data_IF_119564442216
#
_entry.id   IF_119564442216
#
_cell.length_a   1.000
_cell.length_b   1.000
_cell.length_c   1.000
_cell.angle_alpha   90.00
_cell.angle_beta   90.00
_cell.angle_gamma   90.00
#
_symmetry.space_group_name_H-M   'P 1'
#
loop_
_entity.id
_entity.type
_entity.pdbx_description
1 polymer ?
#
# COMPACT_ATOMS: atom_id res chain seq x y z
N UNK A 1 -9.19 7.54 -10.67
CA UNK A 1 -8.99 6.14 -10.41
C UNK A 1 -9.20 5.99 -8.66
N UNK A 2 -9.48 5.00 -8.42
CA UNK A 2 -9.52 4.34 -7.10
C UNK A 2 -8.47 3.16 -6.91
N UNK A 3 -7.38 3.07 -6.05
CA UNK A 3 -6.76 1.95 -5.56
C UNK A 3 -6.93 1.51 -4.21
N UNK A 4 -6.82 0.27 -4.22
CA UNK A 4 -6.88 -0.19 -2.90
C UNK A 4 -5.49 -0.92 -2.61
N UNK A 5 -4.82 -0.82 -1.34
CA UNK A 5 -3.95 -1.44 -1.18
C UNK A 5 -3.78 -1.68 0.33
N UNK A 6 -3.34 -3.09 0.81
CA UNK A 6 -3.21 -3.46 2.28
C UNK A 6 -1.70 -3.71 2.73
N UNK A 7 -1.08 -2.65 3.17
CA UNK A 7 -0.09 -2.57 3.55
C UNK A 7 0.60 -3.77 4.78
N UNK A 8 0.33 -4.94 4.45
CA UNK A 8 0.97 -5.69 5.87
C UNK A 8 2.72 -5.69 5.69
N UNK A 9 2.89 -6.32 6.75
CA UNK A 9 4.40 -6.51 7.42
C UNK A 9 5.23 -7.26 6.59
N UNK A 10 3.85 -8.28 6.03
CA UNK A 10 4.90 -9.81 5.50
C UNK A 10 4.85 -9.09 3.57
N UNK A 11 3.59 -8.61 3.37
CA UNK A 11 3.80 -8.17 2.13
C UNK A 11 2.36 -7.41 2.07
N UNK A 12 2.60 -6.21 0.57
CA UNK A 12 2.09 -5.36 0.25
C UNK A 12 0.73 -6.22 -0.63
N UNK A 13 -0.38 -5.82 -0.52
CA UNK A 13 -1.27 -6.45 -0.93
C UNK A 13 -2.34 -5.59 -1.96
N UNK A 14 -3.33 -5.72 -3.31
CA UNK A 14 -3.80 -5.08 -4.10
C UNK A 14 -5.02 -6.20 -4.26
N UNK A 15 -6.09 -5.65 -5.10
CA UNK A 15 -7.32 -6.74 -5.57
C UNK A 15 -6.83 -7.70 -6.32
N UNK A 16 -5.53 -7.18 -7.28
CA UNK A 16 -5.08 -8.30 -8.51
C UNK A 16 -3.38 -8.79 -7.88
N UNK A 17 -3.26 -7.75 -7.35
CA UNK A 17 -1.46 -8.26 -6.83
C UNK A 17 -1.20 -8.81 -5.51
N UNK A 18 0.27 -9.14 -5.43
CA UNK A 18 1.03 -9.49 -4.18
C UNK A 18 2.34 -9.66 -4.18
N UNK A 19 3.01 -9.32 -3.64
CA UNK A 19 4.40 -9.02 -3.36
C UNK A 19 4.95 -8.45 -2.18
N UNK A 20 6.17 -8.73 -1.82
CA UNK A 20 6.81 -9.07 -0.47
C UNK A 20 6.96 -7.48 -0.40
N UNK A 21 6.68 -7.15 1.10
CA UNK A 21 6.77 -6.02 1.87
C UNK A 21 8.67 -5.69 2.01
N UNK A 22 8.79 -5.48 0.69
CA UNK A 22 10.62 -6.44 0.94
C UNK A 22 11.24 -5.02 -0.18
N UNK A 23 12.50 -3.93 0.44
CA UNK A 23 12.78 -2.71 -0.12
C UNK A 23 14.09 -2.71 -0.08
N UNK A 24 15.18 -2.29 -1.79
CA UNK A 24 16.09 -1.98 -1.31
C UNK A 24 16.52 -0.94 -1.85
N UNK A 25 17.00 -0.05 -1.34
CA UNK A 25 17.15 1.52 -1.43
C UNK A 25 18.80 1.59 -2.02
N UNK A 26 18.93 2.25 -3.42
CA UNK A 26 20.25 2.37 -3.64
C UNK A 26 20.76 3.80 -4.79
N UNK A 27 21.42 4.51 -4.53
CA UNK A 27 21.84 6.04 -5.15
C UNK A 27 22.65 5.60 -7.03
N UNK A 28 22.53 4.35 -7.16
CA UNK A 28 22.61 4.07 -8.16
C UNK A 28 21.48 3.33 -9.29
N UNK A 29 21.61 3.36 -10.51
CA UNK A 29 20.15 2.38 -11.27
C UNK A 29 21.15 0.70 -10.89
N UNK A 30 19.42 -0.31 -10.80
CA UNK A 30 20.04 -1.87 -10.70
C UNK A 30 20.47 -2.09 -11.95
N UNK A 31 21.76 -3.12 -11.76
CA UNK A 31 21.95 -3.62 -13.31
C UNK A 31 21.30 -4.54 -13.66
N UNK A 32 20.42 -5.20 -13.01
CA UNK A 32 19.68 -6.44 -13.34
C UNK A 32 17.92 -6.22 -13.34
N UNK A 33 17.31 -6.28 -14.45
CA UNK A 33 16.14 -6.26 -14.74
C UNK A 33 14.95 -6.51 -13.54
N UNK A 34 14.87 -5.85 -12.97
CA UNK A 34 13.66 -6.19 -11.57
C UNK A 34 12.76 -5.03 -11.68
N UNK A 35 11.73 -5.24 -11.07
CA UNK A 35 11.04 -4.04 -10.67
C UNK A 35 11.70 -3.02 -9.72
N UNK A 36 11.75 -1.49 -10.68
CA UNK A 36 12.67 -0.65 -10.21
C UNK A 36 11.59 0.74 -9.92
N UNK A 37 11.69 1.70 -9.10
CA UNK A 37 11.12 2.99 -8.80
C UNK A 37 12.53 3.66 -8.76
N UNK A 38 12.57 4.76 -9.94
CA UNK A 38 13.25 6.00 -9.56
C UNK A 38 12.25 7.17 -8.57
N UNK A 39 12.52 7.70 -7.67
CA UNK A 39 11.77 8.84 -6.40
C UNK A 39 12.68 9.60 -5.86
N UNK A 40 12.56 10.95 -5.67
CA UNK A 40 13.03 11.65 -5.11
C UNK A 40 14.54 11.72 -5.26
N UNK A 41 14.72 11.36 -6.50
CA UNK A 41 16.68 10.78 -6.42
C UNK A 41 17.24 9.76 -5.74
N UNK A 42 16.64 8.93 -5.78
CA UNK A 42 16.99 7.31 -5.48
C UNK A 42 16.51 6.26 -6.41
N UNK A 43 17.10 5.05 -6.49
CA UNK A 43 16.49 4.19 -7.00
C UNK A 43 15.99 3.09 -5.63
N UNK A 44 14.75 2.32 -5.80
CA UNK A 44 14.26 1.32 -5.17
C UNK A 44 13.92 0.18 -5.70
N UNK A 45 14.21 -0.95 -5.73
CA UNK A 45 13.86 -2.28 -6.10
C UNK A 45 12.94 -3.08 -5.25
N UNK A 46 12.23 -3.68 -5.00
CA UNK A 46 11.29 -4.64 -5.10
C UNK A 46 12.47 -6.27 -4.33
N UNK A 47 12.32 -6.81 -3.46
CA UNK A 47 13.31 -7.97 -2.67
C UNK A 47 12.39 -8.54 -2.44
N UNK A 48 12.47 -10.08 -1.86
CA UNK A 48 12.17 -11.06 -1.59
C UNK A 48 12.39 -11.23 0.41
N UNK A 49 13.42 -9.97 0.34
CA UNK A 49 13.82 -10.10 1.61
C UNK A 49 12.97 -9.06 2.72
N UNK A 50 12.31 -8.90 3.48
CA UNK A 50 11.29 -8.55 4.04
C UNK A 50 12.14 -7.18 4.54
N UNK A 51 11.23 -5.97 4.78
CA UNK A 51 11.53 -4.87 5.87
C UNK A 51 11.62 -5.11 7.24
N UNK A 52 12.51 -4.50 7.62
CA UNK A 52 12.34 -4.91 9.19
C UNK A 52 11.08 -4.75 9.50
N UNK A 53 10.32 -5.09 10.61
CA UNK A 53 9.14 -4.51 11.51
C UNK A 53 9.17 -3.09 12.18
N UNK A 54 7.90 -2.15 11.82
CA UNK A 54 7.77 -1.26 11.68
C UNK A 54 6.17 -0.89 12.12
N UNK A 55 6.33 -0.67 13.69
CA UNK A 55 5.11 -0.53 14.13
C UNK A 55 4.34 0.75 13.97
N UNK A 56 5.04 1.48 13.69
CA UNK A 56 4.56 2.70 12.81
C UNK A 56 4.98 2.90 11.51
N UNK A 57 4.06 2.56 10.47
CA UNK A 57 4.83 2.69 9.15
C UNK A 57 4.36 3.99 8.56
N UNK A 58 4.31 5.29 8.83
CA UNK A 58 4.67 6.37 8.88
C UNK A 58 6.13 6.88 9.10
N UNK A 59 7.10 6.24 9.70
CA UNK A 59 8.16 6.82 10.40
C UNK A 59 9.52 7.07 9.61
N UNK A 60 9.05 6.36 7.70
CA UNK A 60 9.65 6.71 6.98
C UNK A 60 9.35 6.73 5.68
N UNK A 61 9.91 6.40 4.72
CA UNK A 61 8.95 6.64 3.10
C UNK A 61 8.99 4.93 2.55
N UNK A 62 9.57 4.13 3.20
CA UNK A 62 9.22 2.90 3.10
C UNK A 62 8.37 2.20 2.20
N UNK A 63 7.04 2.62 3.35
CA UNK A 63 5.64 2.27 3.12
C UNK A 63 5.17 3.25 1.93
N UNK A 64 5.74 4.04 1.31
CA UNK A 64 5.20 5.05 0.59
C UNK A 64 5.89 4.56 -0.56
N UNK A 65 7.09 4.06 -0.53
CA UNK A 65 7.48 4.20 -1.87
C UNK A 65 6.94 2.10 -2.84
N UNK A 66 6.82 1.53 -1.81
CA UNK A 66 6.13 0.16 -1.91
C UNK A 66 4.49 0.83 -2.58
N UNK A 67 3.90 1.32 -1.86
CA UNK A 67 2.69 1.99 -2.20
C UNK A 67 2.30 2.53 -3.86
N UNK A 68 3.66 3.27 -3.69
CA UNK A 68 3.87 3.52 -5.70
C UNK A 68 4.14 2.39 -6.40
N UNK A 69 4.88 1.48 -5.90
CA UNK A 69 4.87 0.15 -6.70
C UNK A 69 2.98 -0.35 -6.78
N UNK A 70 2.91 -0.42 -5.89
CA UNK A 70 1.63 -0.86 -5.87
C UNK A 70 0.90 -0.23 -6.95
N UNK A 71 0.85 1.05 -6.98
CA UNK A 71 -0.17 1.97 -8.15
C UNK A 71 0.53 2.10 -9.09
N UNK A 72 1.55 1.80 -9.48
CA UNK A 72 2.42 1.84 -10.55
C UNK A 72 2.03 0.42 -11.83
N UNK A 73 1.85 -0.86 -10.84
CA UNK A 73 1.54 -2.26 -11.31
C UNK A 73 0.03 -2.05 -11.54
N UNK A 74 -1.03 -1.86 -10.69
CA UNK A 74 -2.18 -1.38 -11.09
C UNK A 74 -2.83 -0.85 -12.27
N UNK A 75 -1.86 0.65 -12.39
CA UNK A 75 -1.79 1.19 -13.46
C UNK A 75 -1.70 0.34 -14.96
N UNK A 76 -0.78 -0.03 -14.95
CA UNK A 76 0.13 -1.28 -15.89
C UNK A 76 -1.15 -2.17 -16.04
N UNK A 77 -1.64 -2.98 -15.28
CA UNK A 77 -2.75 -3.82 -15.44
C UNK A 77 -4.00 -3.35 -16.09
N UNK A 78 -3.89 -1.67 -15.62
CA UNK A 78 -5.04 -1.24 -16.51
C UNK A 78 -4.80 -1.15 -17.91
N UNK A 79 -3.58 -1.52 -18.40
CA UNK A 79 -3.34 -0.72 -19.60
C UNK A 79 -2.42 1.01 -19.95
N UNK A 80 -2.37 1.33 -18.09
CA UNK A 80 -2.40 2.81 -18.33
C UNK A 80 -0.53 3.07 -17.83
N UNK A 81 -0.12 3.30 -19.15
CA UNK A 81 1.75 3.12 -18.98
C UNK A 81 2.16 4.25 -19.86
N UNK A 82 2.91 5.41 -18.87
CA UNK A 82 3.13 6.77 -19.15
C UNK A 82 2.41 7.25 -20.10
N UNK A 83 1.81 7.35 -18.28
CA UNK A 83 0.34 8.72 -18.71
C UNK A 83 0.33 9.99 -19.25
N UNK A 84 0.23 10.57 -20.43
CA UNK A 84 0.49 12.35 -20.74
C UNK A 84 0.14 13.28 -19.60
N UNK A 85 -1.57 12.65 -19.04
CA UNK A 85 -1.10 13.81 -18.01
C UNK A 85 -0.91 12.77 -16.44
N UNK A 86 -1.59 13.69 -15.45
CA UNK A 86 -1.37 13.57 -14.12
C UNK A 86 -2.50 12.91 -13.51
N UNK A 87 -2.79 12.02 -13.25
CA UNK A 87 -3.62 11.29 -12.55
C UNK A 87 -3.90 11.30 -11.14
N UNK A 88 -5.34 11.50 -10.80
CA UNK A 88 -5.67 11.44 -9.82
C UNK A 88 -6.15 10.41 -9.21
N UNK A 89 -5.56 10.00 -7.94
CA UNK A 89 -5.66 8.51 -7.00
C UNK A 89 -6.32 8.88 -5.46
N UNK A 90 -7.57 8.28 -5.75
CA UNK A 90 -8.34 7.65 -4.53
C UNK A 90 -7.56 6.90 -3.81
N UNK A 91 -6.95 6.54 -3.13
CA UNK A 91 -6.40 5.47 -2.24
C UNK A 91 -7.14 4.81 -0.95
N UNK A 92 -7.09 3.48 -0.92
CA UNK A 92 -7.83 3.26 0.17
C UNK A 92 -6.86 2.33 1.15
N UNK A 93 -6.58 2.58 1.78
CA UNK A 93 -5.94 1.74 3.05
C UNK A 93 -5.83 0.83 4.58
N UNK A 94 -5.43 -0.14 4.61
CA UNK A 94 -5.95 -1.09 5.74
C UNK A 94 -4.83 -0.58 6.96
N UNK A 95 -5.68 -0.56 8.02
CA UNK A 95 -4.94 -0.38 9.33
C UNK A 95 -4.99 -1.72 10.18
N UNK A 96 -4.28 -1.72 11.13
CA UNK A 96 -4.72 -3.14 12.28
C UNK A 96 -5.58 -2.91 13.17
N UNK A 97 -6.72 -3.17 13.37
CA UNK A 97 -7.77 -2.93 14.76
C UNK A 97 -7.10 -2.21 16.06
N UNK A 98 -5.88 -2.71 16.89
CA UNK A 98 -5.18 -1.95 17.68
C UNK A 98 -4.49 -0.54 16.68
N UNK A 99 -4.42 -0.11 16.15
CA UNK A 99 -4.05 1.23 16.32
C UNK A 99 -4.66 1.67 15.13
N UNK A 100 -6.23 1.63 14.53
CA UNK A 100 -7.01 2.23 13.82
C UNK A 100 -7.05 3.88 14.44
N UNK A 101 -7.59 3.88 15.91
CA UNK A 101 -8.07 4.67 16.67
C UNK A 101 -7.06 5.85 16.90
N UNK A 102 -6.06 5.50 16.63
CA UNK A 102 -4.79 6.43 17.31
C UNK A 102 -4.25 6.74 15.72
N UNK A 103 -3.65 5.77 15.00
CA UNK A 103 -2.89 6.42 13.89
C UNK A 103 -3.64 6.40 12.58
N UNK A 104 -4.69 6.35 12.31
CA UNK A 104 -5.73 6.63 11.20
C UNK A 104 -5.66 8.10 10.19
N UNK A 105 -5.77 9.02 11.36
CA UNK A 105 -5.39 10.17 10.53
C UNK A 105 -4.08 10.72 10.09
N UNK A 106 -3.02 10.12 10.89
CA UNK A 106 -1.48 10.44 10.62
C UNK A 106 -1.26 9.41 8.85
N UNK A 107 -1.75 8.28 9.00
CA UNK A 107 -1.53 7.35 8.01
C UNK A 107 -2.22 7.88 6.84
N UNK A 108 -2.96 8.53 6.92
CA UNK A 108 -3.72 9.26 5.74
C UNK A 108 -2.66 10.64 5.41
N UNK A 109 -2.46 11.24 6.17
CA UNK A 109 -2.05 12.64 5.82
C UNK A 109 -0.87 12.06 5.53
N UNK A 110 0.26 10.97 5.68
CA UNK A 110 1.22 10.25 5.18
C UNK A 110 1.43 9.79 3.80
N UNK A 111 -0.05 8.93 3.27
CA UNK A 111 0.01 8.94 2.21
C UNK A 111 -0.56 10.32 1.15
N UNK A 112 -1.37 11.03 1.36
CA UNK A 112 -2.04 12.22 1.37
C UNK A 112 -0.69 13.25 0.53
N UNK A 113 0.35 13.44 1.59
CA UNK A 113 1.66 14.01 1.33
C UNK A 113 0.99 15.80 1.01
N UNK A 114 0.09 16.20 1.76
CA UNK A 114 -0.27 17.22 1.23
C UNK A 114 -0.95 17.32 -0.39
N UNK A 115 -1.54 16.61 -0.82
CA UNK A 115 -2.16 16.09 -2.34
C UNK A 115 -1.01 17.01 -3.08
N UNK A 116 -0.06 16.75 -2.70
CA UNK A 116 1.28 17.06 -4.10
C UNK A 116 1.25 16.63 -5.15
N UNK A 117 1.79 17.34 -6.06
CA UNK A 117 1.88 16.00 -7.80
C UNK A 117 3.20 15.61 -7.05
N UNK A 118 3.44 13.92 -7.68
CA UNK A 118 4.24 12.84 -7.07
C UNK A 118 4.38 12.12 -8.36
N UNK A 119 5.96 12.81 -8.97
CA UNK A 119 6.74 12.45 -9.92
C UNK A 119 7.82 11.18 -9.86
N UNK A 120 7.81 10.00 -10.17
CA UNK A 120 8.69 9.17 -10.22
C UNK A 120 8.75 8.49 -12.08
N UNK A 121 9.86 7.27 -11.75
CA UNK A 121 9.75 6.74 -12.59
C UNK A 121 9.58 5.06 -12.70
N UNK A 122 9.06 4.32 -13.12
CA UNK A 122 8.77 2.73 -13.02
C UNK A 122 9.23 2.01 -13.98
N UNK A 123 10.14 1.47 -14.08
CA UNK A 123 10.55 0.12 -15.17
C UNK A 123 11.02 1.00 -16.22
N UNK A 124 11.42 2.19 -16.41
CA UNK A 124 11.88 3.14 -16.92
C UNK A 124 10.73 4.13 -18.05
N UNK A 125 9.69 3.69 -17.48
CA UNK A 125 8.24 5.05 -17.43
C UNK A 125 8.02 5.47 -16.50
N UNK A 126 7.45 6.84 -17.56
CA UNK A 126 7.60 7.85 -15.89
C UNK A 126 5.66 8.03 -15.90
N UNK A 127 5.76 8.11 -14.33
CA UNK A 127 4.20 8.37 -13.81
C UNK A 127 3.89 9.72 -13.23
N UNK A 128 3.52 10.86 -13.27
CA UNK A 128 2.75 11.44 -12.86
C UNK A 128 1.61 11.36 -12.23
N UNK A 129 1.09 11.41 -10.50
CA UNK A 129 0.35 11.06 -9.67
C UNK A 129 0.00 12.41 -8.88
N UNK A 130 -1.39 12.44 -8.86
CA UNK A 130 -1.69 12.89 -7.06
C UNK A 130 -2.85 12.49 -6.65
N UNK A 131 -2.54 11.95 -4.96
CA UNK A 131 -2.90 11.11 -4.25
C UNK A 131 -4.00 12.59 -3.65
N UNK A 132 -5.16 12.39 -4.54
CA UNK A 132 -6.41 13.49 -3.93
C UNK A 132 -7.16 13.16 -2.67
N UNK A 133 -7.31 11.58 -2.32
CA UNK A 133 -7.94 11.13 -1.03
C UNK A 133 -7.50 9.97 -0.39
N UNK A 134 -7.15 10.13 0.43
CA UNK A 134 -6.82 8.58 1.29
C UNK A 134 -8.16 8.15 2.72
N UNK A 135 -8.65 7.17 2.34
CA UNK A 135 -9.50 6.76 2.92
C UNK A 135 -9.23 5.13 3.58
N UNK A 136 -8.94 5.28 5.49
CA UNK A 136 -8.24 4.14 6.06
C UNK A 136 -9.86 3.42 6.42
N UNK A 137 -9.29 1.88 6.25
CA UNK A 137 -9.81 0.91 6.96
C UNK A 137 -9.55 -0.11 8.07
N UNK A 138 -10.13 -0.38 8.46
CA UNK A 138 -9.80 -1.62 9.63
C UNK A 138 -9.74 -2.96 9.15
N UNK A 139 -8.35 -3.00 9.04
CA UNK A 139 -8.15 -5.09 8.20
C UNK A 139 -9.01 -5.61 9.44
N UNK A 140 -8.61 -6.79 8.30
CA UNK A 140 -10.01 -8.13 9.17
C UNK A 140 -11.73 -7.40 9.32
N UNK A 141 -11.80 -5.94 9.18
CA UNK A 141 -13.33 -6.14 9.36
C UNK A 141 -13.70 -5.71 7.98
N UNK A 142 -13.05 -5.27 6.96
CA UNK A 142 -13.57 -4.96 5.46
C UNK A 142 -13.10 -6.59 4.67
N UNK A 143 -12.63 -7.41 5.35
CA UNK A 143 -12.84 -8.80 4.94
C UNK A 143 -13.81 -9.51 5.91
N UNK A 144 -14.82 -8.90 6.54
CA UNK A 144 -15.75 -9.40 7.21
C UNK A 144 -17.05 -9.14 6.53
N UNK A 145 -16.96 -7.60 5.97
CA UNK A 145 -17.88 -7.03 5.65
C UNK A 145 -18.66 -8.25 4.69
N UNK A 146 -17.57 -8.53 3.56
CA UNK A 146 -17.96 -10.07 2.61
C UNK A 146 -18.91 -10.93 3.04
N UNK A 147 -18.85 -10.96 4.60
CA UNK A 147 -19.54 -12.53 4.97
C UNK A 147 -20.51 -11.94 5.93
N UNK A 148 -21.03 -10.42 5.87
CA UNK A 148 -21.64 -9.88 6.70
C UNK A 148 -23.28 -10.54 6.83
N UNK A 149 -23.67 -11.16 5.56
CA UNK A 149 -24.95 -11.77 5.40
C UNK A 149 -25.09 -13.13 6.26
N UNK A 150 -23.74 -13.90 6.73
CA UNK A 150 -23.35 -14.81 7.08
C UNK A 150 -23.60 -14.54 8.78
N UNK A 151 -22.36 -13.71 9.00
CA UNK A 151 -22.26 -12.99 10.55
C UNK A 151 -23.14 -12.70 11.46
N UNK A 152 -24.18 -11.85 10.30
CA UNK A 152 -25.32 -11.43 11.18
C UNK A 152 -26.41 -12.18 11.80
N UNK A 153 -26.30 -13.72 11.55
CA UNK A 153 -26.97 -14.42 11.79
C UNK A 153 -26.77 -14.85 13.57
N UNK A 154 -25.95 -15.13 13.73
CA UNK A 154 -25.33 -15.14 15.36
C UNK A 154 -25.17 -14.06 16.18
N UNK A 155 -25.68 -13.96 17.40
CA UNK A 155 -25.29 -13.42 18.84
C UNK A 155 -23.86 -12.35 18.83
N UNK A 156 -23.36 -13.71 18.40
CA UNK A 156 -21.56 -12.50 18.52
C UNK A 156 -20.50 -13.84 17.25
N UNK A 157 -19.76 -13.20 16.70
CA UNK A 157 -18.90 -13.57 15.78
C UNK A 157 -17.86 -12.81 16.07
N UNK A 158 -16.94 -14.08 15.83
CA UNK A 158 -15.20 -13.28 15.74
C UNK A 158 -14.39 -13.92 14.73
N UNK A 159 -13.79 -12.91 14.65
CA UNK A 159 -12.56 -12.59 13.05
C UNK A 159 -11.11 -12.57 13.54
N UNK A 160 -10.35 -13.59 12.90
CA UNK A 160 -8.97 -13.78 13.52
C UNK A 160 -8.31 -13.48 12.03
N UNK A 161 -7.57 -12.55 12.24
CA UNK A 161 -6.57 -12.00 10.64
C UNK A 161 -5.57 -12.55 11.35
N UNK A 162 -4.92 -13.83 10.55
CA UNK A 162 -3.16 -14.13 11.18
C UNK A 162 -1.98 -13.78 9.75
N UNK A 163 -1.70 -12.55 9.98
CA UNK A 163 -0.22 -11.79 9.76
C UNK A 163 0.64 -12.59 9.99
N UNK A 164 1.87 -11.41 9.03
CA UNK A 164 3.05 -12.29 9.09
C UNK A 164 3.77 -12.20 10.31
N UNK A 165 3.39 -11.13 11.25
CA UNK A 165 4.50 -10.76 12.45
C UNK A 165 2.63 -11.02 14.21
N UNK A 166 1.53 -10.59 13.25
CA UNK A 166 0.95 -10.39 14.37
C UNK A 166 -0.55 -11.15 13.75
N UNK A 167 -1.46 -11.32 15.29
CA UNK A 167 -2.40 -11.99 14.59
C UNK A 167 -3.69 -10.89 15.90
N UNK A 168 -4.36 -10.53 14.98
CA UNK A 168 -5.57 -9.50 15.31
C UNK A 168 -7.15 -9.99 15.72
N UNK A 169 -7.38 -10.27 16.36
CA UNK A 169 -8.64 -10.53 17.34
C UNK A 169 -10.05 -9.02 17.40
N UNK A 170 -10.89 -9.38 16.19
CA UNK A 170 -12.15 -8.52 16.59
C UNK A 170 -13.84 -9.23 16.58
N UNK A 171 -14.47 -8.75 17.16
CA UNK A 171 -15.30 -8.98 17.90
C UNK A 171 -16.64 -8.70 17.18
#
# INVERSE_FOLDING_TARGET
MIISVDHGNKSIKTPRLLFTSGLIESDTRPGIKTDCIFWNGKYYTLTEKRISYLRDKTEDDRFYVLTLFAIAKELELDGIMEPDEELDITLLVGLPPAHYGQLYSRFEQYFLRKREVVDFEYNGRYYSIRITKVVSYTQALAAAVTKYGELKKHAASYIIDIGGYTADVLK
#
